data_IF_509839025199
#
_entry.id   IF_509839025199
#
_cell.length_a   1.000
_cell.length_b   1.000
_cell.length_c   1.000
_cell.angle_alpha   90.00
_cell.angle_beta   90.00
_cell.angle_gamma   90.00
#
_symmetry.space_group_name_H-M   'P 1'
#
loop_
_entity.id
_entity.type
_entity.pdbx_description
1 polymer ?
#
# COMPACT_ATOMS: atom_id res chain seq x y z
N UNK A 1 -8.99 19.64 -11.70
CA UNK A 1 -8.10 18.24 -11.79
C UNK A 1 -9.06 17.42 -11.47
N UNK A 2 -8.90 15.96 -12.26
CA UNK A 2 -9.78 14.70 -12.55
C UNK A 2 -10.05 14.27 -11.37
N UNK A 3 -11.09 13.76 -11.21
CA UNK A 3 -11.14 12.94 -9.99
C UNK A 3 -10.06 12.10 -9.43
N UNK A 4 -9.91 11.20 -10.42
CA UNK A 4 -9.20 9.91 -10.49
C UNK A 4 -7.06 10.95 -10.17
N UNK A 5 -7.23 11.45 -10.60
CA UNK A 5 -5.87 12.58 -9.89
C UNK A 5 -6.17 12.69 -8.18
N UNK A 6 -7.27 13.50 -8.25
CA UNK A 6 -7.19 13.86 -6.72
C UNK A 6 -7.61 12.50 -6.30
N UNK A 7 -7.88 11.22 -5.79
CA UNK A 7 -8.04 9.96 -5.19
C UNK A 7 -6.59 9.78 -5.72
N UNK A 8 -5.78 9.44 -6.38
CA UNK A 8 -4.66 9.30 -6.60
C UNK A 8 -3.32 9.62 -5.73
N UNK A 9 -3.35 11.14 -5.55
CA UNK A 9 -2.26 12.12 -4.91
C UNK A 9 -2.59 12.23 -3.80
N UNK A 10 -4.36 11.94 -3.10
CA UNK A 10 -4.42 12.00 -1.69
C UNK A 10 -4.20 10.62 -1.14
N UNK A 11 -3.95 9.89 -2.10
CA UNK A 11 -3.76 8.39 -0.95
C UNK A 11 -2.10 7.88 -1.15
N UNK A 12 -1.69 9.14 -2.22
CA UNK A 12 -0.23 9.12 -2.12
C UNK A 12 0.59 9.78 -0.74
N UNK A 13 -0.30 11.10 -0.61
CA UNK A 13 -0.17 11.61 0.51
C UNK A 13 -0.42 11.04 1.56
N UNK A 14 -1.03 10.24 1.74
CA UNK A 14 -1.67 9.44 3.10
C UNK A 14 -0.47 8.38 2.87
N UNK A 15 0.18 7.72 2.06
CA UNK A 15 1.13 7.24 2.28
C UNK A 15 2.28 7.76 2.88
N UNK A 16 2.46 8.68 2.32
CA UNK A 16 3.94 9.88 2.58
C UNK A 16 3.46 9.73 4.26
N UNK A 17 1.97 10.24 4.59
CA UNK A 17 2.16 10.33 6.06
C UNK A 17 1.97 9.21 7.36
N UNK A 18 1.77 7.99 6.49
CA UNK A 18 2.03 6.40 6.99
C UNK A 18 3.42 6.45 7.34
N UNK A 19 4.45 6.89 5.92
CA UNK A 19 5.74 6.49 6.01
C UNK A 19 6.89 7.71 7.07
N UNK A 20 5.68 8.89 7.29
CA UNK A 20 6.62 10.06 8.38
C UNK A 20 5.86 9.25 9.54
N UNK A 21 4.99 9.17 9.79
CA UNK A 21 4.51 8.09 11.19
C UNK A 21 5.94 7.33 11.32
N UNK A 22 5.99 6.29 10.83
CA UNK A 22 7.48 4.97 10.75
C UNK A 22 8.49 5.42 11.16
N UNK A 23 8.82 7.05 10.84
CA UNK A 23 10.15 7.53 11.11
C UNK A 23 9.88 8.02 12.37
N UNK A 24 8.87 8.64 12.60
CA UNK A 24 8.89 8.84 14.15
C UNK A 24 8.57 7.64 15.31
N UNK A 25 8.27 6.59 14.94
CA UNK A 25 8.25 5.62 15.50
C UNK A 25 9.64 4.92 15.80
N UNK A 26 10.43 4.74 14.44
CA UNK A 26 11.93 4.39 14.67
C UNK A 26 12.45 4.98 15.70
N UNK A 27 12.19 6.49 16.47
CA UNK A 27 13.10 7.37 16.81
C UNK A 27 12.57 6.88 18.48
N UNK A 28 14.35 6.69 19.37
CA UNK A 28 13.95 6.32 20.61
C UNK A 28 13.05 6.25 21.94
N UNK A 29 12.10 7.33 21.51
CA UNK A 29 11.09 8.35 22.21
C UNK A 29 9.77 8.03 21.96
N UNK A 30 9.37 7.24 20.57
CA UNK A 30 7.98 7.06 20.57
C UNK A 30 7.03 6.04 20.87
N UNK A 31 6.27 6.86 21.70
CA UNK A 31 5.14 6.54 22.24
C UNK A 31 5.23 5.01 23.11
N UNK A 32 5.64 4.87 24.37
CA UNK A 32 6.05 3.37 24.83
C UNK A 32 5.18 2.62 24.84
N UNK A 33 3.52 2.97 24.65
CA UNK A 33 2.49 2.01 24.81
C UNK A 33 2.42 0.94 23.46
N UNK A 34 2.83 1.39 22.38
CA UNK A 34 2.67 0.42 21.31
C UNK A 34 4.39 -0.60 21.08
N UNK A 35 5.13 0.63 21.95
CA UNK A 35 6.39 -0.75 21.66
C UNK A 35 6.48 -1.67 22.97
N UNK A 36 5.18 -1.56 24.25
CA UNK A 36 4.89 -2.43 24.83
C UNK A 36 4.23 -3.51 24.53
N UNK A 37 3.19 -3.28 23.57
CA UNK A 37 2.32 -4.72 22.54
C UNK A 37 3.44 -5.14 22.02
N UNK A 38 4.21 -4.85 21.58
CA UNK A 38 5.10 -5.51 20.50
C UNK A 38 4.39 -5.41 18.94
N UNK A 39 4.97 -6.27 18.08
CA UNK A 39 4.94 -6.81 16.92
C UNK A 39 3.63 -7.26 17.01
N UNK A 40 3.36 -7.83 17.58
CA UNK A 40 2.27 -9.12 17.28
C UNK A 40 1.11 -8.36 18.08
N UNK A 41 0.75 -7.52 19.13
CA UNK A 41 -0.47 -6.89 19.26
C UNK A 41 -0.13 -5.48 18.42
N UNK A 42 0.86 -4.98 18.08
CA UNK A 42 0.56 -3.64 17.01
C UNK A 42 0.23 -4.70 15.37
N UNK A 43 0.08 -5.84 15.05
CA UNK A 43 -0.22 -6.29 13.83
C UNK A 43 -2.01 -6.73 14.31
N UNK A 44 -2.05 -6.84 15.27
CA UNK A 44 -3.36 -7.71 15.95
C UNK A 44 -4.81 -6.04 15.75
N UNK A 45 -4.36 -5.00 16.65
CA UNK A 45 -4.62 -4.04 16.88
C UNK A 45 -4.50 -3.29 15.16
N UNK A 46 -3.67 -3.37 14.11
CA UNK A 46 -4.38 -3.21 12.90
C UNK A 46 -5.72 -3.97 12.49
N UNK A 47 -5.24 -5.44 12.06
CA UNK A 47 -6.03 -6.13 11.90
C UNK A 47 -7.56 -5.86 12.14
N UNK A 48 -7.84 -5.59 13.53
CA UNK A 48 -8.98 -5.21 14.41
C UNK A 48 -9.54 -3.83 13.47
N UNK A 49 -8.73 -2.95 13.51
CA UNK A 49 -9.15 -1.36 13.22
C UNK A 49 -9.90 -1.37 11.80
N UNK A 50 -9.04 -2.34 10.97
CA UNK A 50 -9.14 -2.99 9.66
C UNK A 50 -10.79 -3.53 9.41
N UNK A 51 -11.07 -4.59 10.53
CA UNK A 51 -12.37 -4.97 11.25
C UNK A 51 -13.48 -4.60 11.12
N UNK A 52 -13.15 -3.74 11.57
CA UNK A 52 -13.93 -2.48 12.12
C UNK A 52 -14.27 -1.23 10.93
N UNK A 53 -12.83 -0.81 9.84
CA UNK A 53 -13.03 -0.21 8.68
C UNK A 53 -14.36 -0.74 7.80
N UNK A 54 -13.70 -2.12 7.86
CA UNK A 54 -14.73 -2.97 6.52
C UNK A 54 -15.89 -2.85 7.37
N UNK A 55 -16.37 -3.12 8.40
CA UNK A 55 -17.66 -2.77 8.82
C UNK A 55 -18.50 -1.79 8.85
N UNK A 56 -17.72 -0.78 9.05
CA UNK A 56 -17.90 0.98 8.79
C UNK A 56 -17.93 0.84 7.18
N UNK A 57 -18.29 -0.13 6.48
CA UNK A 57 -18.11 0.58 4.53
C UNK A 57 -19.42 1.65 4.02
N UNK A 58 -20.60 1.76 5.08
CA UNK A 58 -21.53 2.59 4.90
C UNK A 58 -21.81 3.65 5.87
N UNK A 59 -20.77 3.84 6.74
CA UNK A 59 -20.77 4.76 7.47
C UNK A 59 -20.27 6.15 6.87
N UNK A 60 -20.63 7.24 7.73
CA UNK A 60 -20.21 8.71 7.05
C UNK A 60 -18.87 8.38 7.02
N UNK A 61 -17.97 9.05 6.09
CA UNK A 61 -16.01 9.44 5.74
C UNK A 61 -15.83 9.71 7.30
N UNK A 62 -16.03 10.85 8.23
CA UNK A 62 -15.13 11.28 9.12
C UNK A 62 -15.28 9.59 10.09
N UNK A 63 -16.41 9.22 10.49
CA UNK A 63 -16.59 7.68 11.04
C UNK A 63 -15.43 6.86 10.69
N UNK A 64 -15.29 6.54 9.42
CA UNK A 64 -14.15 5.77 8.82
C UNK A 64 -12.89 6.23 9.04
N UNK A 65 -12.71 7.58 8.80
CA UNK A 65 -11.54 8.01 8.86
C UNK A 65 -10.92 8.03 10.87
N UNK A 66 -11.24 8.11 11.49
CA UNK A 66 -11.50 7.84 12.99
C UNK A 66 -11.10 6.78 13.42
N UNK A 67 -11.66 5.23 12.05
CA UNK A 67 -11.37 4.16 12.65
C UNK A 67 -9.99 3.68 11.80
N UNK A 68 -9.90 4.78 10.99
CA UNK A 68 -8.07 4.30 9.90
C UNK A 68 -6.84 4.83 11.00
N UNK A 69 -7.21 6.01 11.64
CA UNK A 69 -6.12 6.33 12.54
C UNK A 69 -5.56 5.49 13.43
N UNK A 70 -5.94 4.39 14.24
CA UNK A 70 -5.65 3.26 15.03
C UNK A 70 -4.98 2.27 13.91
N UNK A 71 -5.61 1.86 12.80
CA UNK A 71 -4.50 1.28 11.80
C UNK A 71 -3.74 1.90 11.58
N UNK A 72 -3.62 2.88 11.21
CA UNK A 72 -2.35 3.98 10.14
C UNK A 72 -1.11 3.60 11.27
N UNK A 73 -1.51 4.14 12.59
CA UNK A 73 -0.62 4.14 13.81
C UNK A 73 -0.19 2.80 14.11
N UNK A 74 -0.75 2.04 14.16
CA UNK A 74 -0.58 0.52 14.64
C UNK A 74 0.03 -0.33 13.60
N UNK A 75 -0.53 0.05 12.22
CA UNK A 75 0.19 -0.91 11.15
C UNK A 75 2.18 -0.04 10.72
N UNK A 76 1.67 1.01 11.22
CA UNK A 76 3.26 1.93 11.16
C UNK A 76 4.31 1.58 12.16
N UNK A 77 3.98 1.33 13.59
CA UNK A 77 4.42 0.24 14.58
C UNK A 77 4.71 -0.67 14.21
N UNK A 78 3.74 -1.68 13.64
CA UNK A 78 4.33 -3.12 13.66
C UNK A 78 5.80 -3.10 12.20
N UNK A 79 5.72 -2.10 11.03
CA UNK A 79 6.29 -1.97 10.38
C UNK A 79 7.58 -1.81 10.77
N UNK A 80 7.91 -0.48 11.74
CA UNK A 80 8.70 0.03 12.71
C UNK A 80 9.18 -0.61 13.84
N UNK A 81 8.57 -1.77 14.47
CA UNK A 81 9.47 -2.22 14.93
C UNK A 81 9.92 -3.64 14.31
N UNK A 82 9.51 -4.34 13.09
CA UNK A 82 10.05 -5.08 12.12
C UNK A 82 11.23 -4.79 11.70
N UNK A 83 11.21 -3.07 11.17
CA UNK A 83 12.41 -2.75 10.28
C UNK A 83 13.80 -3.16 10.73
N UNK A 84 14.16 -2.92 12.05
CA UNK A 84 15.30 -3.14 12.91
C UNK A 84 15.40 -4.96 12.51
N UNK A 85 14.92 -5.86 12.26
CA UNK A 85 14.71 -7.57 11.97
C UNK A 85 15.17 -7.76 10.71
N UNK A 86 14.47 -6.91 9.79
CA UNK A 86 14.77 -6.58 8.24
C UNK A 86 15.81 -6.39 7.51
N UNK A 87 16.16 -5.35 8.47
CA UNK A 87 17.42 -4.56 7.87
C UNK A 87 19.03 -5.52 8.30
N UNK A 88 19.04 -6.41 9.95
CA UNK A 88 19.92 -6.70 10.28
C UNK A 88 19.88 -8.61 9.12
N UNK A 89 19.24 -9.29 9.27
CA UNK A 89 18.51 -10.57 8.17
C UNK A 89 18.71 -10.31 6.97
N UNK A 90 18.37 -9.19 6.50
CA UNK A 90 18.22 -9.45 5.19
C UNK A 90 18.70 -7.70 4.29
N UNK A 91 19.52 -7.06 5.19
CA UNK A 91 19.96 -5.79 4.43
C UNK A 91 20.00 -5.47 3.18
N UNK A 92 20.25 -6.44 2.27
CA UNK A 92 19.98 -5.60 0.53
C UNK A 92 18.76 -5.42 0.24
N UNK A 93 17.81 -6.71 0.92
CA UNK A 93 16.21 -6.36 0.97
C UNK A 93 16.12 -5.70 1.26
N UNK A 94 16.30 -4.82 2.27
CA UNK A 94 15.43 -3.94 3.08
C UNK A 94 15.77 -2.53 2.28
N UNK A 95 17.65 -2.33 1.76
CA UNK A 95 17.65 -1.37 1.11
C UNK A 95 16.72 -1.27 -0.71
N UNK A 96 17.08 -2.69 -1.24
CA UNK A 96 16.68 -2.39 -2.39
C UNK A 96 15.08 -2.24 -2.53
N UNK A 97 14.04 -3.07 -1.22
CA UNK A 97 12.94 -3.19 -1.39
C UNK A 97 12.32 -1.57 -1.32
N UNK A 98 13.01 -0.69 -0.47
CA UNK A 98 12.52 0.61 -0.48
C UNK A 98 12.94 1.48 -1.57
N UNK A 99 13.75 1.59 -2.17
CA UNK A 99 14.41 2.16 -3.14
C UNK A 99 13.24 1.74 -4.27
N UNK A 100 12.84 0.79 -4.75
CA UNK A 100 12.37 0.14 -5.78
C UNK A 100 10.86 0.77 -5.61
N UNK A 101 9.93 0.19 -3.99
CA UNK A 101 8.93 1.43 -3.97
C UNK A 101 9.03 2.25 -3.88
N UNK A 102 9.43 2.94 -3.55
CA UNK A 102 10.07 4.54 -4.13
C UNK A 102 9.71 5.09 -5.20
N UNK A 103 10.73 4.70 -6.05
CA UNK A 103 10.68 4.89 -7.00
C UNK A 103 9.30 4.44 -8.04
N UNK A 104 8.66 3.38 -7.94
CA UNK A 104 7.08 2.84 -8.40
C UNK A 104 5.99 3.91 -7.48
N UNK A 105 6.33 4.41 -6.65
CA UNK A 105 5.26 5.28 -6.21
C UNK A 105 5.72 6.69 -6.56
N UNK A 106 7.08 7.42 -7.02
CA UNK A 106 7.35 8.44 -7.65
C UNK A 106 6.93 8.54 -9.30
N UNK A 107 7.13 7.32 -9.61
CA UNK A 107 6.79 7.67 -10.92
C UNK A 107 4.94 7.46 -11.06
N UNK A 108 4.69 6.74 -10.27
CA UNK A 108 2.95 7.04 -10.34
C UNK A 108 2.19 8.52 -10.20
N UNK A 109 2.91 9.20 -9.12
CA UNK A 109 3.03 11.03 -9.07
C UNK A 109 2.89 11.86 -10.07
N UNK A 110 4.09 11.50 -10.59
CA UNK A 110 4.74 12.18 -11.44
C UNK A 110 3.63 11.74 -12.95
N UNK A 111 3.00 10.87 -13.26
CA UNK A 111 1.96 10.15 -14.25
C UNK A 111 0.75 11.04 -13.40
N UNK A 112 0.38 11.00 -12.22
CA UNK A 112 -0.56 11.68 -12.12
C UNK A 112 -0.96 12.80 -11.86
N UNK A 113 0.94 13.45 -12.17
CA UNK A 113 0.89 15.28 -12.06
C UNK A 113 0.53 15.79 -13.87
N UNK A 114 0.92 15.02 -14.66
CA UNK A 114 1.57 15.14 -15.47
C UNK A 114 0.52 14.46 -16.83
N UNK A 115 0.08 13.52 -16.30
CA UNK A 115 -1.37 12.68 -17.67
C UNK A 115 -2.25 14.09 -17.81
N UNK A 116 -2.78 14.16 -19.20
CA UNK A 116 -3.25 14.92 -19.03
C UNK A 116 -4.75 14.91 -18.93
N UNK A 117 -5.81 15.10 -19.72
CA UNK A 117 -7.42 14.89 -19.70
C UNK A 117 -7.85 13.48 -19.47
N UNK A 118 -7.20 12.98 -20.53
CA UNK A 118 -7.48 11.41 -21.06
C UNK A 118 -6.46 10.62 -19.38
N UNK A 119 -6.57 10.33 -18.76
CA UNK A 119 -5.93 9.45 -17.77
C UNK A 119 -6.16 7.82 -18.10
N UNK A 120 -5.29 7.07 -18.13
CA UNK A 120 -4.93 5.68 -18.80
C UNK A 120 -4.10 4.46 -17.92
N UNK A 121 -4.77 3.68 -16.87
CA UNK A 121 -4.47 3.08 -16.01
C UNK A 121 -3.69 2.04 -16.51
N UNK A 122 -3.63 1.45 -17.66
CA UNK A 122 -2.43 0.88 -18.50
C UNK A 122 -1.05 1.52 -18.62
N UNK A 123 -1.44 3.20 -19.08
CA UNK A 123 -0.17 3.86 -19.81
C UNK A 123 0.55 4.53 -18.45
N UNK A 124 -0.76 4.89 -17.20
CA UNK A 124 -0.13 4.84 -15.68
C UNK A 124 0.53 3.68 -15.30
N UNK A 125 0.67 2.72 -15.12
CA UNK A 125 0.94 1.24 -14.80
C UNK A 125 2.18 1.25 -16.02
N UNK A 126 2.50 1.29 -16.81
CA UNK A 126 3.19 1.05 -17.83
C UNK A 126 4.70 2.07 -17.66
N UNK A 127 4.51 3.19 -17.50
CA UNK A 127 5.10 4.08 -17.45
C UNK A 127 5.50 4.09 -16.05
N UNK A 128 5.07 3.92 -14.62
CA UNK A 128 5.48 3.73 -13.84
C UNK A 128 6.75 2.54 -13.43
N UNK A 129 5.90 1.33 -14.53
CA UNK A 129 6.98 0.17 -14.21
C UNK A 129 8.30 0.41 -15.40
N UNK A 130 8.41 1.52 -16.59
CA UNK A 130 9.75 1.72 -16.96
C UNK A 130 10.41 2.50 -16.40
N UNK A 131 9.71 3.29 -15.48
CA UNK A 131 10.44 4.48 -14.51
C UNK A 131 11.06 3.57 -13.66
N UNK A 132 10.11 2.74 -12.81
CA UNK A 132 11.18 1.84 -11.95
C UNK A 132 12.39 0.74 -12.06
N UNK A 133 12.33 0.35 -13.58
CA UNK A 133 12.95 -0.52 -14.06
C UNK A 133 14.23 -0.02 -14.21
N UNK A 134 13.81 1.38 -15.00
CA UNK A 134 15.22 2.32 -15.09
C UNK A 134 15.95 2.46 -14.14
N UNK A 135 15.33 2.62 -12.85
CA UNK A 135 15.88 3.54 -11.23
C UNK A 135 16.68 2.49 -10.84
N UNK A 136 15.95 1.00 -11.16
CA UNK A 136 16.27 -0.26 -10.25
C UNK A 136 17.40 -0.75 -11.25
N UNK A 137 17.90 -0.71 -12.48
CA UNK A 137 18.98 -0.51 -13.44
C UNK A 137 20.08 0.05 -12.42
N UNK A 138 19.23 1.29 -12.59
CA UNK A 138 20.70 2.06 -11.88
C UNK A 138 21.69 1.47 -10.39
N UNK A 139 20.26 1.62 -9.49
CA UNK A 139 20.77 1.32 -8.08
C UNK A 139 21.51 -0.03 -8.25
N UNK A 140 20.91 -0.90 -9.25
CA UNK A 140 21.51 -2.28 -9.14
C UNK A 140 23.32 -2.53 -9.75
N UNK A 141 23.70 -0.83 -10.55
CA UNK A 141 24.79 -0.66 -10.88
C UNK A 141 25.55 -0.01 -9.74
N UNK A 142 25.10 0.45 -8.73
CA UNK A 142 25.56 2.11 -8.00
C UNK A 142 25.72 0.78 -6.52
N UNK A 143 24.96 -0.64 -6.65
CA UNK A 143 24.60 -1.14 -5.14
C UNK A 143 25.12 -2.79 -5.30
N UNK A 144 25.72 -3.63 -4.79
CA UNK A 144 26.16 -4.93 -4.48
C UNK A 144 24.49 -5.68 -4.48
N UNK A 145 23.29 -5.20 -5.02
CA UNK A 145 22.50 -6.15 -5.04
C UNK A 145 22.02 -6.76 -6.73
N UNK A 146 22.30 -8.49 -6.68
CA UNK A 146 21.99 -9.22 -7.37
C UNK A 146 21.14 -8.72 -8.39
N UNK A 147 21.50 -9.20 -9.47
CA UNK A 147 20.15 -9.09 -10.52
C UNK A 147 19.17 -9.79 -10.46
N UNK A 148 19.54 -11.05 -10.03
CA UNK A 148 18.15 -11.89 -9.23
C UNK A 148 17.61 -11.48 -8.08
N UNK A 149 17.53 -10.60 -7.24
CA UNK A 149 16.90 -9.99 -6.42
C UNK A 149 16.05 -8.93 -6.83
N UNK A 150 17.38 -8.19 -7.46
CA UNK A 150 16.67 -7.44 -8.60
C UNK A 150 15.25 -7.18 -8.80
N UNK A 151 15.52 -8.37 -9.77
CA UNK A 151 14.18 -8.78 -10.65
C UNK A 151 12.91 -9.19 -9.70
N UNK A 152 13.27 -10.33 -8.57
CA UNK A 152 12.53 -10.60 -7.65
C UNK A 152 11.90 -9.31 -7.18
N UNK A 153 12.34 -8.14 -6.53
CA UNK A 153 12.06 -6.86 -5.88
C UNK A 153 11.11 -6.36 -7.20
N UNK A 154 11.57 -5.94 -8.63
CA UNK A 154 10.56 -5.61 -9.45
C UNK A 154 9.24 -6.34 -9.74
N UNK A 155 8.96 -7.85 -9.45
CA UNK A 155 8.16 -8.60 -10.11
C UNK A 155 7.10 -8.57 -8.32
N UNK A 156 7.41 -8.37 -7.54
CA UNK A 156 6.63 -7.88 -5.73
C UNK A 156 5.88 -6.73 -6.62
N UNK A 157 6.54 -5.57 -6.90
CA UNK A 157 6.02 -4.02 -7.14
C UNK A 157 5.59 -3.98 -8.05
N UNK A 158 5.80 -5.01 -9.24
CA UNK A 158 5.19 -4.69 -10.31
C UNK A 158 3.85 -5.46 -9.96
N UNK A 159 3.46 -6.48 -9.10
CA UNK A 159 2.12 -6.94 -8.62
C UNK A 159 1.59 -5.90 -8.04
N UNK A 160 2.40 -5.13 -7.17
CA UNK A 160 1.75 -4.01 -5.81
C UNK A 160 1.01 -3.19 -6.54
N UNK A 161 1.88 -2.41 -7.86
CA UNK A 161 1.40 -1.25 -8.90
C UNK A 161 0.47 -1.70 -9.35
N UNK A 162 0.38 -3.08 -10.32
CA UNK A 162 -0.98 -3.67 -11.16
C UNK A 162 -1.71 -3.23 -10.37
N UNK A 163 -2.32 -3.84 -9.04
CA UNK A 163 -2.95 -4.11 -7.83
C UNK A 163 -3.83 -2.60 -7.72
N UNK A 164 -2.95 -1.92 -7.51
CA UNK A 164 -3.29 -0.19 -7.22
C UNK A 164 -3.84 0.36 -8.73
N UNK A 165 -3.24 -0.03 -9.34
CA UNK A 165 -3.80 0.66 -10.70
C UNK A 165 -5.26 -0.13 -10.76
N UNK A 166 -5.50 -0.91 -10.72
CA UNK A 166 -6.81 -1.62 -10.77
C UNK A 166 -7.96 -1.45 -9.62
N UNK A 167 -7.43 -1.25 -8.52
CA UNK A 167 -8.23 -0.52 -7.49
C UNK A 167 -8.69 0.47 -7.81
N UNK A 168 -7.85 1.15 -8.01
CA UNK A 168 -8.40 2.94 -8.45
C UNK A 168 -8.79 2.61 -9.47
N UNK A 169 -8.79 2.41 -10.70
CA UNK A 169 -9.81 1.61 -12.21
C UNK A 169 -11.12 1.52 -11.32
N UNK A 170 -11.19 0.25 -10.44
CA UNK A 170 -12.42 -0.15 -9.92
C UNK A 170 -12.99 1.08 -8.53
N UNK A 171 -12.53 1.76 -7.84
CA UNK A 171 -13.12 2.99 -7.40
C UNK A 171 -13.73 3.81 -8.36
N UNK A 172 -13.43 4.13 -9.48
CA UNK A 172 -13.82 5.26 -10.51
C UNK A 172 -15.52 4.55 -10.91
N UNK A 173 -15.39 3.43 -10.34
CA UNK A 173 -16.75 2.36 -11.11
C UNK A 173 -17.38 2.87 -10.48
N UNK A 174 -17.39 3.02 -9.13
CA UNK A 174 -18.56 3.14 -7.80
C UNK A 174 -18.60 4.47 -7.50
N UNK A 175 -17.48 5.24 -7.50
CA UNK A 175 -18.04 6.94 -6.48
C UNK A 175 -17.92 7.65 -7.41
N UNK A 176 -18.41 9.01 -6.94
CA UNK A 176 -18.23 10.06 -7.36
C UNK A 176 -17.25 11.16 -7.27
N UNK A 177 -17.48 12.58 -7.75
CA UNK A 177 -16.28 13.44 -7.94
C UNK A 177 -16.15 13.83 -6.45
N UNK A 178 -17.37 13.80 -5.87
CA UNK A 178 -17.22 14.28 -4.30
C UNK A 178 -16.80 13.40 -3.23
N UNK A 179 -16.50 12.32 -3.63
CA UNK A 179 -16.46 11.15 -2.05
C UNK A 179 -14.95 10.72 -2.27
N UNK A 180 -13.98 11.70 -2.59
CA UNK A 180 -12.71 11.68 -2.62
C UNK A 180 -12.05 10.72 -1.33
N UNK A 181 -12.19 10.93 0.27
CA UNK A 181 -11.87 10.99 1.41
C UNK A 181 -12.58 9.19 0.97
N UNK A 182 -13.70 8.81 0.64
CA UNK A 182 -14.31 7.44 0.74
C UNK A 182 -13.57 6.60 -0.09
N UNK A 183 -13.86 7.16 -1.19
CA UNK A 183 -12.49 6.54 -2.18
C UNK A 183 -10.92 6.32 -1.90
N UNK A 184 -10.56 6.94 -1.03
CA UNK A 184 -9.25 6.55 0.07
C UNK A 184 -9.05 5.19 0.31
N UNK A 185 -10.33 5.73 1.10
CA UNK A 185 -10.49 4.72 2.41
C UNK A 185 -11.02 3.56 1.66
N UNK A 186 -11.50 3.00 0.29
CA UNK A 186 -12.22 1.89 -0.37
C UNK A 186 -10.24 1.68 -0.55
N UNK A 187 -9.56 1.84 -1.06
CA UNK A 187 -8.41 1.42 -1.78
C UNK A 187 -7.49 0.90 -0.26
N UNK A 188 -7.37 1.14 0.41
CA UNK A 188 -6.96 0.83 1.71
C UNK A 188 -7.66 -0.66 2.24
N UNK A 189 -8.99 -0.70 2.09
CA UNK A 189 -9.99 -1.92 1.95
C UNK A 189 -9.44 -2.52 1.45
N UNK A 190 -9.63 -2.66 -0.03
CA UNK A 190 -9.35 -3.20 -0.96
C UNK A 190 -7.95 -3.91 -1.48
N UNK A 191 -6.70 -3.28 -1.02
CA UNK A 191 -5.52 -3.75 -0.68
C UNK A 191 -5.77 -4.70 0.21
N UNK A 192 -6.07 -4.42 1.25
CA UNK A 192 -6.37 -5.57 2.22
C UNK A 192 -6.83 -6.77 2.26
N UNK A 193 -8.11 -6.40 1.59
CA UNK A 193 -9.03 -7.55 0.72
C UNK A 193 -8.14 -8.62 -0.26
N UNK A 194 -6.81 -8.09 -0.78
CA UNK A 194 -5.96 -9.03 -1.60
C UNK A 194 -5.28 -10.26 -0.53
N UNK A 195 -5.12 -9.33 0.58
CA UNK A 195 -4.16 -10.80 1.80
C UNK A 195 -4.83 -11.73 2.04
N UNK A 196 -6.34 -10.76 3.10
CA UNK A 196 -7.56 -11.70 3.66
C UNK A 196 -8.56 -13.01 2.27
N UNK A 197 -7.77 -12.54 1.24
CA UNK A 197 -8.92 -12.94 0.05
C UNK A 197 -8.41 -14.68 0.17
N UNK A 198 -7.51 -14.66 -0.15
CA UNK A 198 -6.37 -16.14 -0.47
C UNK A 198 -6.99 -17.06 1.35
N UNK A 199 -7.24 -16.66 2.25
CA UNK A 199 -7.46 -17.31 3.21
C UNK A 199 -8.85 -17.46 3.32
N UNK A 200 -9.64 -16.87 2.57
CA UNK A 200 -11.42 -16.90 2.84
C UNK A 200 -11.44 -18.27 1.84
N UNK A 201 -10.73 -18.20 0.10
CA UNK A 201 -10.81 -18.87 -0.50
C UNK A 201 -10.26 -20.65 0.07
N UNK A 202 -8.92 -20.76 0.74
CA UNK A 202 -9.26 -21.57 1.60
C UNK A 202 -9.65 -22.35 2.74
N UNK A 203 -10.40 -21.61 2.92
CA UNK A 203 -11.53 -21.79 4.33
C UNK A 203 -12.47 -22.69 3.67
N UNK A 204 -13.12 -21.65 2.77
CA UNK A 204 -14.07 -22.25 1.68
C UNK A 204 -14.69 -23.58 1.61
N UNK A 205 -15.76 -24.05 2.22
CA UNK A 205 -16.15 -25.53 2.15
C UNK A 205 -16.14 -25.73 0.81
N UNK A 206 -15.54 -27.65 0.83
CA UNK A 206 -15.30 -27.65 -0.98
C UNK A 206 -16.89 -27.89 -1.85
N UNK A 207 -17.51 -27.77 -1.31
CA UNK A 207 -19.19 -27.67 -1.79
C UNK A 207 -19.16 -26.23 -2.38
N UNK A 208 -18.66 -25.59 -1.98
CA UNK A 208 -19.02 -24.07 -2.51
C UNK A 208 -18.36 -23.94 -3.35
N UNK A 209 -17.40 -24.16 -3.71
CA UNK A 209 -16.11 -24.24 -4.83
C UNK A 209 -17.26 -24.39 -6.16
N UNK A 210 -17.79 -24.59 -6.64
CA UNK A 210 -18.34 -24.69 -7.81
C UNK A 210 -19.66 -23.78 -8.01
N UNK A 211 -18.61 -22.82 -8.73
CA UNK A 211 -19.34 -21.80 -9.35
C UNK A 211 -19.80 -22.62 -10.33
N UNK A 212 -21.32 -22.50 -10.89
CA UNK A 212 -22.03 -22.35 -11.92
C UNK A 212 -21.79 -22.00 -13.01
N UNK A 213 -20.88 -22.07 -13.76
CA UNK A 213 -20.54 -21.39 -15.27
C UNK A 213 -22.03 -21.78 -15.91
#
# INVERSE_FOLDING_TARGET
MSFVKRVGLWHLFSLLALVSLIFIWVRPQGLDFLARLGVEGSWLLAICSLAALASLRSAPAPLQFLVFIPFALSSAAAIALWTPFIADEFPDYATGFAWTVGSAWTGAALYHMFAGRDHSFVGGFMVTMIFTAVLLIAFTIVTDIILSQAFAIFVVVAGMVFYWFYDLAMVLRRRTQGEVTAAVMDLYRDALNFVGFPIRVMRMPKGLKRIRY
#
